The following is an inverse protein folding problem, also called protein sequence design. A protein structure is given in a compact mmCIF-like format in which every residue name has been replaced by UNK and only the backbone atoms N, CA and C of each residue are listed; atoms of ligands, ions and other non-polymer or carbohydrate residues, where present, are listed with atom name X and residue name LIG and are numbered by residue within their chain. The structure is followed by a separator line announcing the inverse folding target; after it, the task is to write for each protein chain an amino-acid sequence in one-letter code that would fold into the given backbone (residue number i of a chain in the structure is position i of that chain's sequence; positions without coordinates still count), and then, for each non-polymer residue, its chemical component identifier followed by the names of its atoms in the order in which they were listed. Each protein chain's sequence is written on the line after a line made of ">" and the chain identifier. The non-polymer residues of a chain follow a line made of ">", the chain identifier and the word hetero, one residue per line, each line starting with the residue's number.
data_IF_825732085915
#
_entry.id   IF_825732085915
#
_cell.length_a   1.000
_cell.length_b   1.000
_cell.length_c   1.000
_cell.angle_alpha   90.00
_cell.angle_beta   90.00
_cell.angle_gamma   90.00
#
_symmetry.space_group_name_H-M   'P 1'
#
loop_
_entity.id
_entity.type
_entity.pdbx_description
1 polymer ?
#
# COMPACT_ATOMS: atom_id res chain seq x y z
N UNK A 1 -43.95 -42.90 26.53
CA UNK A 1 -42.91 -43.25 26.74
C UNK A 1 -42.18 -42.66 25.37
N UNK A 2 -42.36 -41.21 24.90
CA UNK A 2 -40.25 -40.77 24.70
C UNK A 2 -40.13 -40.97 23.48
N UNK A 3 -39.92 -39.82 22.79
CA UNK A 3 -38.79 -39.51 21.88
C UNK A 3 -38.97 -38.03 21.55
N UNK A 4 -38.35 -37.26 22.14
CA UNK A 4 -38.02 -36.16 21.42
C UNK A 4 -36.74 -35.48 20.41
N UNK A 5 -37.20 -35.85 19.40
CA UNK A 5 -35.71 -35.69 18.55
C UNK A 5 -35.08 -34.01 18.82
N UNK A 6 -34.08 -33.59 19.27
CA UNK A 6 -33.27 -32.85 19.48
C UNK A 6 -32.41 -32.39 18.26
N UNK A 7 -33.25 -31.64 17.36
CA UNK A 7 -31.99 -31.24 15.95
C UNK A 7 -30.91 -30.36 16.36
N UNK A 8 -29.62 -30.40 16.59
CA UNK A 8 -28.71 -29.86 17.10
C UNK A 8 -28.08 -29.68 15.44
N UNK A 9 -28.52 -28.14 15.19
CA UNK A 9 -27.76 -26.96 14.13
C UNK A 9 -26.34 -26.68 14.79
N UNK A 10 -25.74 -27.39 14.43
CA UNK A 10 -24.38 -27.20 14.67
C UNK A 10 -23.68 -26.15 13.56
N UNK A 11 -23.99 -24.73 13.60
CA UNK A 11 -23.14 -23.97 12.55
C UNK A 11 -21.95 -24.05 12.80
N UNK A 12 -20.84 -24.98 11.97
CA UNK A 12 -19.29 -24.58 11.88
C UNK A 12 -19.38 -23.25 11.35
N UNK A 13 -19.23 -22.15 11.87
CA UNK A 13 -18.41 -21.18 11.57
C UNK A 13 -16.96 -21.35 10.44
N UNK A 14 -16.96 -21.90 9.31
CA UNK A 14 -16.04 -21.49 8.48
C UNK A 14 -15.61 -19.51 8.77
N UNK A 15 -14.81 -19.75 9.52
CA UNK A 15 -13.56 -18.57 9.32
C UNK A 15 -12.71 -18.87 7.74
N UNK A 16 -14.00 -18.34 7.01
CA UNK A 16 -13.46 -17.90 6.12
C UNK A 16 -11.98 -16.66 6.10
N UNK A 17 -10.63 -17.13 6.08
CA UNK A 17 -9.78 -15.78 6.62
C UNK A 17 -9.89 -15.24 5.25
N UNK A 18 -10.51 -13.88 4.94
CA UNK A 18 -10.66 -13.34 3.70
C UNK A 18 -9.27 -12.67 3.81
N UNK A 19 -8.76 -13.12 2.66
CA UNK A 19 -7.43 -12.29 2.46
C UNK A 19 -7.41 -10.95 2.28
N UNK A 20 -6.83 -10.53 3.58
CA UNK A 20 -6.74 -9.10 3.25
C UNK A 20 -5.86 -8.22 2.80
N UNK A 21 -5.13 -9.02 1.85
CA UNK A 21 -4.06 -7.63 0.65
C UNK A 21 -4.82 -8.27 -0.62
N UNK A 22 -4.18 -7.34 -1.39
CA UNK A 22 -4.25 -7.81 -2.76
C UNK A 22 -3.21 -8.55 -3.55
N UNK A 23 -1.91 -8.20 -2.91
CA UNK A 23 -0.97 -9.27 -3.76
C UNK A 23 -0.40 -9.71 -2.81
N UNK A 24 0.76 -10.69 -2.77
CA UNK A 24 1.65 -11.27 -1.96
C UNK A 24 3.53 -11.63 -2.71
N UNK A 25 4.35 -11.37 -3.00
CA UNK A 25 5.80 -12.01 -3.27
C UNK A 25 6.25 -11.92 -2.13
N UNK A 26 7.18 -13.38 -2.40
CA UNK A 26 7.45 -14.29 -1.70
C UNK A 26 9.21 -14.27 -2.01
N UNK A 27 10.39 -13.59 -1.71
CA UNK A 27 11.65 -14.16 -2.14
C UNK A 27 12.17 -14.89 -1.43
N UNK A 28 11.78 -16.01 -1.10
CA UNK A 28 12.68 -16.65 -0.57
C UNK A 28 14.08 -16.46 0.27
N UNK A 29 14.90 -16.67 -1.37
CA UNK A 29 15.96 -16.88 -1.31
C UNK A 29 16.86 -15.60 -0.18
N UNK A 30 15.93 -14.00 -0.31
CA UNK A 30 16.56 -13.50 0.09
C UNK A 30 15.91 -12.85 1.67
N UNK A 31 14.55 -14.02 1.86
CA UNK A 31 13.93 -13.66 3.21
C UNK A 31 13.10 -12.38 3.42
N UNK A 32 12.80 -12.14 2.25
CA UNK A 32 11.70 -10.72 2.17
C UNK A 32 10.63 -11.20 1.78
N UNK A 33 9.22 -10.77 2.47
CA UNK A 33 7.43 -11.19 1.79
C UNK A 33 7.24 -9.70 1.88
N UNK A 34 6.77 -9.31 0.64
CA UNK A 34 5.99 -8.17 0.43
C UNK A 34 4.40 -8.05 -0.10
N UNK A 35 3.72 -7.75 0.91
CA UNK A 35 2.14 -7.75 0.86
C UNK A 35 1.81 -6.32 0.31
N UNK A 36 1.04 -6.27 -0.27
CA UNK A 36 0.17 -5.02 -0.93
C UNK A 36 -1.35 -5.12 -0.83
N UNK A 37 -1.96 -3.77 -0.10
CA UNK A 37 -3.28 -3.70 0.00
C UNK A 37 -4.15 -3.29 -1.60
N UNK A 38 -5.63 -3.42 -1.01
CA UNK A 38 -6.24 -3.47 -2.08
C UNK A 38 -6.55 -1.42 -1.85
N UNK A 39 -6.83 -1.13 -2.78
CA UNK A 39 -7.26 0.57 -2.67
C UNK A 39 -8.31 1.29 -1.69
N UNK A 40 -8.23 1.98 -1.22
CA UNK A 40 -9.32 2.73 -0.42
C UNK A 40 -9.25 3.82 -0.80
N UNK A 41 -9.99 4.78 -1.16
CA UNK A 41 -9.77 6.25 -1.56
C UNK A 41 -11.20 6.35 -2.79
N UNK A 42 -10.76 7.40 -3.56
CA UNK A 42 -11.79 7.73 -4.60
C UNK A 42 -12.32 8.78 -4.56
N UNK A 43 -12.19 9.10 -3.49
CA UNK A 43 -13.13 10.66 -2.94
C UNK A 43 -11.95 11.91 -3.66
N UNK A 44 -12.85 13.30 -4.25
CA UNK A 44 -12.07 14.72 -4.50
C UNK A 44 -11.35 14.51 -3.71
N UNK A 45 -10.18 15.73 -3.41
CA UNK A 45 -9.55 16.72 -2.68
C UNK A 45 -9.45 18.16 -3.68
N UNK A 46 -9.66 19.45 -2.76
CA UNK A 46 -9.53 19.98 -3.37
C UNK A 46 -7.77 21.23 -2.95
N UNK A 47 -6.91 21.44 -3.31
CA UNK A 47 -5.86 22.01 -2.97
C UNK A 47 -6.09 23.50 -2.60
N UNK A 48 -5.29 24.31 -1.63
CA UNK A 48 -5.61 25.72 -1.35
C UNK A 48 -5.39 26.39 -2.66
N UNK A 49 -4.90 26.10 -3.57
CA UNK A 49 -5.12 26.85 -4.43
C UNK A 49 -5.82 26.38 -5.88
N UNK A 50 -6.74 25.94 -5.45
CA UNK A 50 -8.12 25.63 -5.96
C UNK A 50 -8.24 24.46 -7.28
N UNK A 51 -6.98 23.76 -6.94
CA UNK A 51 -7.10 22.98 -8.09
C UNK A 51 -7.25 21.18 -7.74
N UNK A 52 -8.57 20.91 -7.85
CA UNK A 52 -8.90 19.26 -7.53
C UNK A 52 -7.93 18.01 -7.95
N UNK A 53 -8.12 17.41 -7.30
CA UNK A 53 -7.36 16.13 -7.39
C UNK A 53 -8.79 15.31 -6.83
N UNK A 54 -7.77 13.71 -7.12
CA UNK A 54 -8.49 12.45 -7.08
C UNK A 54 -7.49 11.70 -6.55
N UNK A 55 -7.73 11.02 -5.31
CA UNK A 55 -6.57 10.58 -4.39
C UNK A 55 -6.99 9.08 -4.19
N UNK A 56 -5.97 7.99 -4.16
CA UNK A 56 -5.90 6.82 -3.92
C UNK A 56 -5.27 6.61 -3.06
N UNK A 57 -5.46 5.94 -1.43
CA UNK A 57 -4.43 5.32 0.06
C UNK A 57 -3.92 3.68 -0.29
N UNK A 58 -3.07 3.21 -0.64
CA UNK A 58 -2.74 1.89 -0.17
C UNK A 58 -1.66 1.38 0.80
N UNK A 59 -1.27 0.72 1.52
CA UNK A 59 -0.36 -0.56 2.01
C UNK A 59 0.20 -0.67 1.86
N UNK A 60 1.53 -0.96 2.49
CA UNK A 60 2.49 -2.29 2.15
C UNK A 60 3.21 -2.65 3.15
N UNK A 61 3.31 -3.83 3.45
CA UNK A 61 4.18 -4.45 4.61
C UNK A 61 5.33 -5.51 3.91
N UNK A 62 6.18 -5.11 4.45
CA UNK A 62 7.45 -5.64 4.34
C UNK A 62 8.27 -5.84 5.33
N UNK A 63 8.40 -8.14 5.21
CA UNK A 63 8.45 -8.73 6.52
C UNK A 63 10.16 -9.50 5.46
N UNK A 64 10.78 -8.69 7.00
CA UNK A 64 12.19 -9.69 7.03
C UNK A 64 11.93 -11.20 7.95
N UNK A 65 12.16 -12.08 7.37
CA UNK A 65 12.32 -13.50 7.40
C UNK A 65 13.76 -13.90 7.96
N UNK A 66 15.10 -13.17 7.76
CA UNK A 66 16.20 -13.43 8.32
C UNK A 66 16.21 -13.09 9.56
N UNK A 67 17.49 -13.45 9.68
CA UNK A 67 18.50 -13.28 10.65
C UNK A 67 19.27 -11.92 11.13
N UNK A 68 18.76 -11.27 9.80
CA UNK A 68 19.96 -10.43 9.73
C UNK A 68 18.96 -8.70 9.69
N UNK A 69 19.85 -7.89 9.99
CA UNK A 69 18.86 -6.41 10.02
C UNK A 69 18.74 -6.34 8.44
N UNK A 70 17.17 -5.68 7.93
CA UNK A 70 16.72 -5.16 6.57
C UNK A 70 16.86 -3.64 6.41
N UNK A 71 17.89 -2.60 5.91
CA UNK A 71 17.31 -1.26 5.64
C UNK A 71 16.43 -1.53 4.11
N UNK A 72 15.30 -0.26 4.44
CA UNK A 72 14.29 -0.18 3.63
C UNK A 72 15.30 1.32 2.96
N UNK A 73 14.90 2.04 1.65
CA UNK A 73 14.99 3.23 1.48
C UNK A 73 13.67 3.51 0.13
N UNK A 74 13.26 4.55 0.45
CA UNK A 74 12.33 4.53 -0.65
C UNK A 74 12.12 6.12 -1.00
N UNK A 75 12.01 6.33 -2.10
CA UNK A 75 11.83 7.73 -2.72
C UNK A 75 10.83 7.78 -4.02
N UNK A 76 10.25 9.12 -3.83
CA UNK A 76 9.56 9.30 -5.23
C UNK A 76 9.66 10.78 -5.19
N UNK A 77 9.35 10.96 -6.92
CA UNK A 77 9.95 12.48 -7.40
C UNK A 77 8.48 13.21 -7.33
N UNK A 78 8.94 14.66 -7.04
CA UNK A 78 7.91 15.42 -7.27
C UNK A 78 7.35 15.84 -8.79
N UNK A 79 7.63 15.02 -9.60
CA UNK A 79 7.38 14.96 -10.96
C UNK A 79 6.32 13.97 -11.45
N UNK A 80 5.19 14.90 -12.54
CA UNK A 80 3.94 13.98 -12.32
C UNK A 80 4.04 13.33 -13.68
N UNK A 81 3.60 11.83 -13.62
CA UNK A 81 3.69 11.07 -14.56
C UNK A 81 2.21 10.79 -15.14
N UNK A 82 2.22 10.32 -16.58
CA UNK A 82 0.91 9.15 -16.74
C UNK A 82 1.31 7.80 -17.03
N UNK A 83 0.06 7.27 -16.82
CA UNK A 83 0.21 6.17 -16.87
C UNK A 83 -0.82 5.48 -18.31
N UNK A 84 -0.23 4.03 -19.20
CA UNK A 84 -0.97 4.02 -20.51
C UNK A 84 -2.55 3.62 -20.28
N UNK A 85 -2.90 3.40 -19.31
CA UNK A 85 -4.33 2.96 -19.18
C UNK A 85 -5.00 4.62 -19.12
N UNK A 86 -4.83 5.46 -18.67
CA UNK A 86 -5.13 6.38 -18.24
C UNK A 86 -5.26 8.13 -19.01
N UNK A 87 -4.56 7.80 -20.27
CA UNK A 87 -4.25 8.70 -21.39
C UNK A 87 -3.37 9.60 -20.79
N UNK A 88 -4.04 10.98 -20.57
CA UNK A 88 -3.42 12.53 -20.10
C UNK A 88 -3.67 12.80 -18.99
N UNK A 89 -3.79 11.70 -17.89
CA UNK A 89 -4.20 11.96 -16.33
C UNK A 89 -3.16 12.37 -16.17
N UNK A 90 -2.35 13.39 -15.30
CA UNK A 90 -1.35 13.23 -14.48
C UNK A 90 -1.44 12.50 -12.97
N UNK A 91 -0.13 11.69 -13.20
CA UNK A 91 -0.71 11.21 -11.23
C UNK A 91 1.07 11.81 -10.90
N UNK A 92 0.45 12.27 -9.14
CA UNK A 92 2.19 12.05 -8.59
C UNK A 92 1.78 11.04 -7.20
N UNK A 93 2.88 10.13 -6.42
CA UNK A 93 2.76 9.64 -5.91
C UNK A 93 3.16 9.94 -4.75
N UNK A 94 2.87 9.60 -2.93
CA UNK A 94 3.34 10.37 -2.26
C UNK A 94 4.05 8.92 -1.20
N UNK A 95 5.17 9.46 -0.20
CA UNK A 95 5.12 8.43 0.89
C UNK A 95 5.15 9.20 2.34
N UNK A 96 3.41 9.07 2.84
CA UNK A 96 3.60 9.62 4.19
C UNK A 96 4.33 9.21 5.51
N UNK A 97 5.06 9.98 6.09
CA UNK A 97 5.94 9.58 7.40
C UNK A 97 5.03 8.34 8.43
N UNK A 98 3.69 8.35 8.20
CA UNK A 98 2.89 7.47 9.30
C UNK A 98 2.85 6.52 9.15
N UNK A 99 3.58 5.42 9.86
CA UNK A 99 3.67 3.97 9.70
C UNK A 99 2.09 3.35 9.88
N UNK A 100 2.20 2.51 9.02
CA UNK A 100 0.69 1.55 8.68
C UNK A 100 0.49 1.04 9.72
N UNK A 101 -0.60 0.80 10.43
CA UNK A 101 -0.91 -0.55 11.57
C UNK A 101 -2.09 -1.22 11.14
N UNK A 102 -2.00 -2.61 12.16
CA UNK A 102 -2.96 -3.59 11.44
C UNK A 102 -4.42 -2.93 11.36
N UNK A 103 -4.48 -2.49 12.97
CA UNK A 103 -5.81 -2.01 13.19
C UNK A 103 -6.11 -1.20 12.54
N UNK A 104 -5.76 0.24 11.56
CA UNK A 104 -5.97 0.92 10.56
C UNK A 104 -6.42 0.21 9.37
N UNK A 105 -6.27 -1.08 9.46
CA UNK A 105 -6.91 -1.51 7.78
C UNK A 105 -8.01 -1.58 7.78
N UNK A 106 -9.13 -1.89 9.06
CA UNK A 106 -10.48 -1.37 8.59
C UNK A 106 -11.09 -0.15 8.63
N UNK A 107 -10.50 0.69 9.07
CA UNK A 107 -10.81 2.08 8.77
C UNK A 107 -11.03 2.93 7.31
N UNK A 108 -11.88 3.98 7.49
CA UNK A 108 -11.93 4.67 6.23
C UNK A 108 -10.12 5.10 5.94
N UNK A 109 -10.10 5.38 4.69
CA UNK A 109 -8.82 5.72 4.39
C UNK A 109 -7.36 5.02 4.85
N UNK A 110 -7.39 3.86 5.16
CA UNK A 110 -6.65 2.96 6.52
C UNK A 110 -6.22 4.01 7.57
N UNK A 111 -7.01 4.76 8.21
CA UNK A 111 -6.46 5.70 9.22
C UNK A 111 -5.83 6.67 8.86
N UNK A 112 -5.62 7.26 8.18
CA UNK A 112 -4.65 8.45 7.04
C UNK A 112 -5.40 9.46 7.38
N UNK A 113 -4.76 10.39 8.20
CA UNK A 113 -5.40 12.07 7.87
C UNK A 113 -5.01 12.71 6.39
N UNK A 114 -5.78 12.08 5.54
CA UNK A 114 -5.23 12.18 4.13
C UNK A 114 -5.09 13.68 3.64
N UNK A 115 -6.46 14.46 4.12
CA UNK A 115 -6.37 15.98 3.69
C UNK A 115 -5.11 16.66 4.30
N UNK A 116 -4.63 16.56 5.49
CA UNK A 116 -3.78 17.24 6.40
C UNK A 116 -2.95 16.72 5.53
N UNK A 117 -2.22 15.71 5.35
CA UNK A 117 -1.20 15.62 4.29
C UNK A 117 -1.06 16.00 3.41
N UNK A 118 -1.78 15.79 2.38
CA UNK A 118 -1.90 16.77 1.05
C UNK A 118 -1.61 18.00 1.01
N UNK A 119 -2.75 18.79 1.73
CA UNK A 119 -2.23 20.34 1.78
C UNK A 119 -0.84 20.33 2.56
N UNK A 120 -0.07 19.76 3.63
CA UNK A 120 1.06 19.87 3.56
C UNK A 120 2.39 19.54 2.71
N UNK A 121 2.13 18.57 1.68
CA UNK A 121 2.84 17.62 1.32
C UNK A 121 2.65 17.87 -0.46
N UNK A 122 1.65 18.38 -1.28
CA UNK A 122 1.61 18.78 -2.50
C UNK A 122 2.82 19.46 -3.30
N UNK A 123 3.23 18.76 -4.27
CA UNK A 123 4.20 18.60 -5.17
C UNK A 123 5.83 18.62 -4.37
N UNK A 124 5.98 18.13 -3.43
CA UNK A 124 7.04 17.92 -3.25
C UNK A 124 7.36 16.50 -2.85
N UNK A 125 8.44 15.98 -3.28
CA UNK A 125 9.43 15.12 -2.84
C UNK A 125 9.49 13.83 -1.80
N UNK A 126 8.99 12.59 -1.47
CA UNK A 126 8.71 11.93 -0.43
C UNK A 126 9.88 10.93 -0.33
N UNK A 127 9.99 10.60 0.84
CA UNK A 127 11.17 9.67 0.85
C UNK A 127 10.59 8.68 2.22
N UNK A 128 10.86 7.84 2.51
CA UNK A 128 10.81 6.74 3.46
C UNK A 128 12.26 5.95 3.50
N UNK A 129 12.90 6.02 5.18
CA UNK A 129 13.81 5.33 5.32
C UNK A 129 13.26 4.10 6.68
N UNK A 130 13.58 2.92 6.46
CA UNK A 130 13.53 2.13 7.80
C UNK A 130 14.44 0.77 7.86
N UNK A 131 14.38 0.69 9.28
CA UNK A 131 15.48 -0.18 9.37
C UNK A 131 14.34 -1.53 10.25
N UNK A 132 14.23 -3.01 9.22
CA UNK A 132 13.17 -3.70 9.51
C UNK A 132 14.28 -5.18 10.48
N UNK A 133 13.77 -4.44 11.70
CA UNK A 133 14.75 -5.83 12.52
C UNK A 133 14.72 -7.81 11.84
N UNK A 134 15.31 -8.65 12.24
CA UNK A 134 15.44 -9.74 12.40
C UNK A 134 13.99 -10.31 12.46
N UNK A 135 13.15 -11.12 12.14
CA UNK A 135 11.70 -11.77 12.20
C UNK A 135 11.03 -10.72 12.19
N UNK A 136 10.82 -9.48 11.42
CA UNK A 136 9.93 -8.47 11.70
C UNK A 136 9.12 -7.82 10.29
N UNK A 137 8.26 -6.97 10.47
CA UNK A 137 7.55 -6.72 9.45
C UNK A 137 7.41 -4.61 9.86
N UNK A 138 7.51 -3.71 8.67
CA UNK A 138 7.20 -2.76 8.77
C UNK A 138 6.30 -2.42 7.46
N UNK A 139 5.21 -1.68 8.32
CA UNK A 139 4.21 -1.31 6.99
C UNK A 139 4.28 0.00 7.36
N UNK A 140 3.55 0.47 5.85
CA UNK A 140 3.82 2.13 5.48
C UNK A 140 2.48 2.48 4.33
N UNK A 141 2.42 3.91 4.22
CA UNK A 141 1.18 4.01 3.24
C UNK A 141 1.81 4.61 1.93
N UNK A 142 1.19 4.71 0.73
CA UNK A 142 1.38 5.11 -0.44
C UNK A 142 0.32 5.71 -0.78
N UNK A 143 0.11 6.82 -1.61
CA UNK A 143 -0.94 7.89 -2.12
C UNK A 143 -1.18 8.37 -3.59
N UNK A 144 -1.29 7.64 -4.45
CA UNK A 144 -1.70 8.66 -5.25
C UNK A 144 -2.32 9.13 -5.64
N UNK A 145 -2.33 10.37 -6.39
CA UNK A 145 -3.05 10.87 -6.45
C UNK A 145 -3.45 11.14 -8.38
N UNK A 146 -4.68 12.09 -8.66
CA UNK A 146 -4.65 12.44 -10.16
C UNK A 146 -5.28 13.61 -10.22
N UNK A 147 -4.82 14.08 -11.34
CA UNK A 147 -5.39 15.52 -11.51
C UNK A 147 -6.91 15.45 -11.91
N UNK A 148 -7.23 14.50 -12.52
CA UNK A 148 -8.98 14.11 -12.91
C UNK A 148 -9.09 12.72 -11.99
N UNK A 149 -10.78 12.33 -12.54
CA UNK A 149 -10.65 10.80 -11.68
C UNK A 149 -10.38 9.84 -12.92
N UNK A 150 -10.42 8.70 -12.69
CA UNK A 150 -9.88 8.05 -13.33
C UNK A 150 -10.92 6.63 -13.51
N UNK A 151 -11.07 6.14 -14.36
CA UNK A 151 -11.90 5.17 -14.98
C UNK A 151 -11.46 3.72 -14.50
N UNK A 152 -12.02 2.64 -13.88
CA UNK A 152 -12.13 1.76 -13.24
C UNK A 152 -11.02 1.66 -11.77
N UNK A 153 -10.62 0.53 -11.71
CA UNK A 153 -10.01 -0.06 -10.12
C UNK A 153 -8.36 0.47 -10.38
N UNK A 154 -7.82 1.32 -9.62
CA UNK A 154 -6.35 1.76 -9.09
C UNK A 154 -6.03 0.47 -8.46
N UNK A 155 -5.06 -0.08 -9.49
CA UNK A 155 -4.28 -1.46 -8.53
C UNK A 155 -2.55 -0.83 -8.63
N UNK A 156 -2.09 -1.05 -7.37
CA UNK A 156 -0.35 -0.59 -7.18
C UNK A 156 -0.07 -1.29 -6.04
N UNK A 157 1.32 -1.61 -6.14
CA UNK A 157 2.27 -2.54 -5.41
C UNK A 157 3.43 -2.38 -5.36
N UNK A 158 3.81 -2.85 -4.14
CA UNK A 158 5.93 -2.84 -4.53
C UNK A 158 6.15 -4.27 -5.02
N UNK A 159 7.09 -4.67 -5.61
CA UNK A 159 7.40 -5.51 -6.23
C UNK A 159 9.31 -5.52 -6.10
N UNK A 160 9.70 -6.63 -5.46
CA UNK A 160 11.51 -6.35 -6.12
C UNK A 160 11.96 -7.15 -7.37
N UNK A 161 12.90 -6.18 -8.05
CA UNK A 161 12.90 -6.47 -9.55
C UNK A 161 14.81 -5.98 -9.49
N UNK A 162 15.58 -7.43 -9.44
CA UNK A 162 17.02 -6.98 -9.38
C UNK A 162 17.39 -6.31 -7.85
N UNK A 163 17.22 -6.31 -6.88
CA UNK A 163 17.43 -5.69 -5.71
C UNK A 163 16.85 -4.43 -5.76
N UNK A 164 16.32 -3.95 -6.57
CA UNK A 164 15.56 -2.43 -6.84
C UNK A 164 13.84 -2.66 -6.19
N UNK A 165 13.61 -2.20 -5.78
CA UNK A 165 12.19 -1.79 -5.64
C UNK A 165 11.36 -1.07 -6.43
N UNK A 166 10.51 -2.20 -7.58
CA UNK A 166 9.61 -1.38 -8.23
C UNK A 166 8.21 -0.74 -7.83
N UNK A 167 7.41 0.08 -7.42
CA UNK A 167 6.34 0.74 -7.58
C UNK A 167 4.99 0.41 -8.69
N UNK A 168 4.48 -0.34 -8.71
CA UNK A 168 3.46 -0.58 -10.31
C UNK A 168 2.62 0.06 -9.71
N UNK A 169 1.80 1.14 -10.86
CA UNK A 169 0.25 1.99 -10.57
C UNK A 169 -0.46 1.80 -12.02
N UNK A 170 -0.85 0.82 -11.83
CA UNK A 170 -1.87 -0.17 -13.36
C UNK A 170 -0.59 -0.14 -14.52
N UNK A 171 -0.22 -1.42 -13.88
CA UNK A 171 1.34 -1.27 -15.01
C UNK A 171 2.00 -0.30 -15.47
N UNK A 172 2.24 0.83 -15.50
CA UNK A 172 3.20 1.90 -15.13
C UNK A 172 3.94 1.24 -13.85
N UNK A 173 5.44 1.45 -14.54
CA UNK A 173 6.59 1.20 -13.16
C UNK A 173 7.19 2.18 -12.86
N UNK A 174 7.63 2.57 -11.75
CA UNK A 174 8.34 2.95 -10.62
C UNK A 174 9.34 2.78 -10.15
N UNK A 175 10.73 3.11 -10.61
CA UNK A 175 12.07 2.87 -9.96
C UNK A 175 11.93 3.65 -8.72
N UNK A 176 11.91 2.83 -7.28
CA UNK A 176 11.30 3.72 -6.28
C UNK A 176 11.94 3.23 -4.92
N UNK A 177 13.01 2.75 -4.78
CA UNK A 177 13.73 2.44 -3.78
C UNK A 177 14.45 1.24 -3.97
N UNK A 178 14.99 0.39 -2.51
CA UNK A 178 15.91 -0.58 -2.16
C UNK A 178 15.82 -1.47 -1.04
N UNK A 179 16.32 -2.75 -0.85
CA UNK A 179 15.87 -3.37 0.29
C UNK A 179 17.67 -3.98 0.10
N UNK A 180 18.04 -3.63 1.84
CA UNK A 180 19.59 -4.92 1.88
C UNK A 180 19.19 -5.37 3.12
N UNK A 181 20.13 -6.34 3.05
CA UNK A 181 20.25 -7.26 4.43
C UNK A 181 21.89 -6.26 4.98
N UNK A 182 21.57 -5.69 5.91
CA UNK A 182 23.46 -5.30 6.83
C UNK A 182 23.61 -6.55 7.82
N UNK A 183 24.24 -6.92 7.54
CA UNK A 183 25.52 -7.83 7.76
C UNK A 183 26.13 -7.36 9.45
#
# INVERSE_FOLDING_TARGET
>A
MKTIVLLFILCSACAINAQSFHTEHNYKSKGIIIQNSYPKGGQRFTAPDGKEYVYVIFWTSITNSSDASMQLNLAFSANSFTIPSSGDINFNVYLPDTEMKPEKAALPNYGLDIISYLNKNLDSKTKLGATITPHSSYSFYTVAIANQGVEGTMRAGFELQNEELIYGLNNHKISSGTIQLVK
#
